data_IF_924653020001
#
_entry.id   IF_924653020001
#
_cell.length_a   1.000
_cell.length_b   1.000
_cell.length_c   1.000
_cell.angle_alpha   90.00
_cell.angle_beta   90.00
_cell.angle_gamma   90.00
#
_symmetry.space_group_name_H-M   'P 1'
#
loop_
_entity.id
_entity.type
_entity.pdbx_description
1 polymer ?
#
# COMPACT_ATOMS: atom_id res chain seq x y z
N UNK A 1 -18.00 -76.03 16.00
CA UNK A 1 -17.86 -74.73 15.12
C UNK A 1 -17.78 -72.89 15.65
N UNK A 2 -18.45 -73.42 16.70
CA UNK A 2 -18.45 -71.61 17.28
C UNK A 2 -17.33 -70.72 17.41
N UNK A 3 -16.50 -71.67 17.82
CA UNK A 3 -15.15 -71.09 18.52
C UNK A 3 -14.23 -69.92 17.36
N UNK A 4 -14.62 -70.76 16.03
CA UNK A 4 -13.70 -70.60 14.96
C UNK A 4 -14.30 -68.90 14.34
N UNK A 5 -15.32 -68.88 15.01
CA UNK A 5 -16.51 -67.64 13.86
C UNK A 5 -16.12 -66.33 15.18
N UNK A 6 -15.44 -66.73 16.39
CA UNK A 6 -15.17 -65.24 17.36
C UNK A 6 -13.94 -65.12 16.88
N UNK A 7 -13.49 -65.96 16.90
CA UNK A 7 -11.59 -65.83 16.31
C UNK A 7 -11.56 -64.86 15.18
N UNK A 8 -12.52 -64.87 14.10
CA UNK A 8 -12.53 -64.01 12.73
C UNK A 8 -13.44 -62.81 13.15
N UNK A 9 -14.20 -62.44 14.02
CA UNK A 9 -14.44 -61.06 14.06
C UNK A 9 -13.42 -60.39 15.25
N UNK A 10 -12.72 -60.58 16.18
CA UNK A 10 -11.65 -59.69 16.77
C UNK A 10 -10.84 -59.15 15.89
N UNK A 11 -10.52 -60.07 14.65
CA UNK A 11 -9.19 -59.84 13.99
C UNK A 11 -9.66 -58.89 13.31
N UNK A 12 -11.47 -58.93 12.45
CA UNK A 12 -11.33 -57.64 11.94
C UNK A 12 -11.89 -56.43 12.17
N UNK A 13 -12.07 -56.19 13.42
CA UNK A 13 -12.57 -55.29 14.56
C UNK A 13 -11.06 -54.91 14.71
N UNK A 14 -9.70 -55.22 14.92
CA UNK A 14 -8.58 -54.50 15.44
C UNK A 14 -8.11 -53.82 13.88
N UNK A 15 -8.50 -54.49 13.11
CA UNK A 15 -7.74 -54.20 11.41
C UNK A 15 -8.61 -52.39 11.11
N UNK A 16 -9.63 -52.20 11.84
CA UNK A 16 -10.66 -51.61 11.27
C UNK A 16 -10.37 -50.28 12.32
N UNK A 17 -10.04 -50.94 13.36
CA UNK A 17 -9.86 -49.63 14.26
C UNK A 17 -8.45 -49.01 14.24
N UNK A 18 -7.73 -49.89 13.74
CA UNK A 18 -5.92 -49.79 13.31
C UNK A 18 -5.97 -48.84 12.19
N UNK A 19 -6.41 -48.96 11.24
CA UNK A 19 -6.93 -47.79 9.89
C UNK A 19 -7.81 -46.96 10.13
N UNK A 20 -8.84 -47.14 10.97
CA UNK A 20 -9.36 -45.35 10.95
C UNK A 20 -8.39 -44.39 12.04
N UNK A 21 -7.47 -45.25 12.71
CA UNK A 21 -6.36 -44.34 13.85
C UNK A 21 -5.35 -43.97 12.94
N UNK A 22 -5.07 -44.71 11.38
CA UNK A 22 -3.76 -44.60 11.09
C UNK A 22 -4.68 -43.05 9.44
N UNK A 23 -5.71 -43.14 9.41
CA UNK A 23 -6.42 -42.23 8.69
C UNK A 23 -6.50 -40.97 8.84
N UNK A 24 -7.02 -41.15 10.70
CA UNK A 24 -7.28 -39.81 11.79
C UNK A 24 -5.66 -39.61 11.48
N UNK A 25 -4.31 -39.55 11.89
CA UNK A 25 -3.37 -39.48 11.93
C UNK A 25 -2.55 -39.00 10.99
N UNK A 26 -2.87 -39.32 9.62
CA UNK A 26 -2.54 -38.83 8.42
C UNK A 26 -3.38 -37.54 8.33
N UNK A 27 -4.51 -37.28 8.20
CA UNK A 27 -4.97 -36.39 8.09
C UNK A 27 -4.82 -35.05 9.00
N UNK A 28 -4.31 -35.50 9.98
CA UNK A 28 -3.82 -34.30 11.04
C UNK A 28 -1.91 -33.88 10.62
N UNK A 29 -1.10 -35.01 10.21
CA UNK A 29 0.41 -34.76 9.54
C UNK A 29 -0.41 -33.83 8.24
N UNK A 30 -1.54 -34.09 6.99
CA UNK A 30 -1.80 -33.33 6.09
C UNK A 30 -1.98 -31.88 6.25
N UNK A 31 -2.83 -31.37 7.52
CA UNK A 31 -3.22 -30.21 7.98
C UNK A 31 -1.66 -29.52 8.60
N UNK A 32 -1.01 -29.42 7.16
CA UNK A 32 0.26 -28.13 6.97
C UNK A 32 -0.43 -27.14 8.12
N UNK A 33 0.46 -26.31 8.91
CA UNK A 33 0.11 -25.06 9.58
C UNK A 33 -0.80 -24.41 8.84
N UNK A 34 -2.31 -23.81 8.63
CA UNK A 34 -3.27 -23.49 8.00
C UNK A 34 -2.47 -21.96 7.60
N UNK A 35 -2.23 -21.78 6.25
CA UNK A 35 -1.15 -20.88 5.74
C UNK A 35 -2.33 -19.02 6.69
N UNK A 36 -1.81 -18.55 7.73
CA UNK A 36 -2.68 -17.29 7.79
C UNK A 36 -3.62 -16.93 6.61
N UNK A 37 -4.92 -16.84 6.73
CA UNK A 37 -5.35 -16.59 5.59
C UNK A 37 -5.01 -14.26 5.98
N UNK A 38 -5.21 -13.96 5.06
CA UNK A 38 -4.96 -12.28 4.63
C UNK A 38 -6.69 -11.92 4.94
N UNK A 39 -6.81 -10.88 5.91
CA UNK A 39 -7.43 -10.35 6.71
C UNK A 39 -7.93 -8.98 6.48
N UNK A 40 -9.31 -8.66 6.33
CA UNK A 40 -9.61 -7.62 6.38
C UNK A 40 -10.19 -7.32 7.82
N UNK A 41 -9.90 -6.07 8.40
CA UNK A 41 -10.46 -5.22 9.80
C UNK A 41 -10.95 -4.01 9.32
N UNK A 42 -12.11 -3.37 10.09
CA UNK A 42 -12.28 -1.95 10.41
C UNK A 42 -11.50 -1.46 11.63
N UNK A 43 -11.11 -0.23 11.43
CA UNK A 43 -10.49 -0.05 12.84
C UNK A 43 -11.29 1.50 12.88
N UNK A 44 -12.32 1.51 14.43
CA UNK A 44 -12.55 3.05 14.73
C UNK A 44 -11.41 3.72 14.67
N UNK A 45 -11.41 4.96 14.26
CA UNK A 45 -10.75 6.59 14.55
C UNK A 45 -11.56 6.83 15.42
N UNK A 46 -10.40 8.32 15.78
CA UNK A 46 -10.98 9.34 16.64
C UNK A 46 -12.27 10.35 15.04
N UNK A 47 -13.93 10.80 15.93
CA UNK A 47 -14.22 11.59 14.94
C UNK A 47 -13.41 12.74 14.64
N UNK A 48 -13.89 12.93 12.80
CA UNK A 48 -13.13 13.90 11.60
C UNK A 48 -14.20 14.61 11.32
N UNK A 49 -13.68 15.64 10.37
CA UNK A 49 -14.90 16.46 9.25
C UNK A 49 -15.44 15.02 8.81
N UNK A 50 -17.10 15.43 8.32
CA UNK A 50 -17.83 14.57 7.80
C UNK A 50 -18.96 13.60 8.43
N UNK A 51 -19.11 12.50 7.93
CA UNK A 51 -20.52 11.79 8.76
C UNK A 51 -20.00 10.60 9.64
N UNK A 52 -20.21 10.50 10.40
CA UNK A 52 -19.70 9.74 11.76
C UNK A 52 -19.27 7.90 11.20
N UNK A 53 -20.58 8.07 10.22
CA UNK A 53 -20.04 6.26 9.52
C UNK A 53 -18.32 6.31 8.49
N UNK A 54 -17.67 7.40 8.48
CA UNK A 54 -16.58 7.40 7.87
C UNK A 54 -15.34 7.49 8.90
N UNK A 55 -15.77 7.33 9.97
CA UNK A 55 -14.61 7.45 11.38
C UNK A 55 -14.14 6.18 11.98
N UNK A 56 -13.55 5.57 10.62
CA UNK A 56 -13.07 3.94 10.37
C UNK A 56 -12.20 4.13 9.55
N UNK A 57 -11.12 3.14 9.64
CA UNK A 57 -10.16 3.01 8.42
C UNK A 57 -10.37 1.57 8.25
N UNK A 58 -10.20 0.80 6.92
CA UNK A 58 -9.67 -0.67 6.68
C UNK A 58 -7.99 -0.59 6.67
N UNK A 59 -8.36 -2.17 7.38
CA UNK A 59 -6.98 -2.18 7.28
C UNK A 59 -6.88 -4.04 7.11
N UNK A 60 -5.71 -4.35 5.54
CA UNK A 60 -5.32 -5.35 5.60
C UNK A 60 -4.30 -5.79 6.17
N UNK A 61 -4.53 -6.90 6.86
CA UNK A 61 -3.86 -7.39 7.65
C UNK A 61 -3.14 -9.36 6.89
N UNK A 62 -1.68 -9.33 7.22
CA UNK A 62 -1.28 -10.38 6.75
C UNK A 62 -0.53 -10.90 7.52
N UNK A 63 -0.05 -11.94 7.73
CA UNK A 63 0.75 -13.08 8.60
C UNK A 63 -0.29 -13.43 10.33
N UNK A 64 0.60 -14.31 10.73
CA UNK A 64 -0.51 -14.91 12.01
C UNK A 64 -0.74 -14.13 12.75
N UNK A 65 -1.92 -14.25 13.83
CA UNK A 65 -2.47 -13.26 14.49
C UNK A 65 -2.02 -13.75 15.85
N UNK A 66 -1.09 -14.55 15.95
CA UNK A 66 0.19 -14.76 17.57
C UNK A 66 1.17 -13.86 17.50
N UNK A 67 1.34 -13.13 16.13
CA UNK A 67 2.51 -12.26 15.95
C UNK A 67 3.01 -11.08 16.94
N UNK A 68 4.12 -10.90 17.28
CA UNK A 68 4.87 -10.38 18.29
C UNK A 68 5.45 -9.07 17.64
N UNK A 69 5.15 -8.71 16.39
CA UNK A 69 5.85 -8.10 15.84
C UNK A 69 4.87 -7.07 14.67
N UNK A 70 4.73 -6.29 14.22
CA UNK A 70 3.84 -5.42 13.66
C UNK A 70 4.55 -4.55 12.87
N UNK A 71 4.54 -4.40 11.31
CA UNK A 71 4.66 -3.27 10.30
C UNK A 71 3.58 -2.75 9.99
N UNK A 72 3.39 -1.84 9.85
CA UNK A 72 2.23 -1.04 9.26
C UNK A 72 2.75 -0.13 8.51
N UNK A 73 2.15 0.22 7.62
CA UNK A 73 2.44 0.61 6.32
C UNK A 73 1.37 1.75 5.66
N UNK A 74 1.77 2.78 5.59
CA UNK A 74 0.47 3.94 4.69
C UNK A 74 1.11 3.93 3.37
N UNK A 75 -0.02 4.16 2.53
CA UNK A 75 -0.05 4.34 1.15
C UNK A 75 0.55 5.66 0.70
N UNK A 76 0.59 5.65 -0.69
CA UNK A 76 1.34 6.88 -1.17
C UNK A 76 0.29 7.71 -1.87
N UNK A 77 0.42 8.67 -2.56
CA UNK A 77 -0.63 9.63 -3.10
C UNK A 77 -1.41 8.69 -4.26
N UNK A 78 -3.07 8.86 -4.17
CA UNK A 78 -3.69 8.08 -4.79
C UNK A 78 -3.16 6.37 -4.75
N UNK A 79 -2.62 6.14 -3.40
CA UNK A 79 -2.52 4.73 -3.58
C UNK A 79 -3.12 4.15 -2.36
N UNK A 80 -3.64 2.57 -2.35
CA UNK A 80 -4.44 1.96 -1.33
C UNK A 80 -3.95 0.72 -0.81
N UNK A 81 -4.01 0.25 0.35
CA UNK A 81 -3.83 -0.64 1.23
C UNK A 81 -2.99 -1.75 -0.04
N UNK A 82 -4.22 -2.05 -1.18
CA UNK A 82 -3.61 -3.30 -1.97
C UNK A 82 -2.22 -3.24 -2.34
N UNK A 83 -1.80 -2.14 -2.65
CA UNK A 83 -0.13 -1.66 -3.33
C UNK A 83 0.54 -2.55 -2.25
N UNK A 84 0.32 -3.24 -1.08
CA UNK A 84 0.93 -3.85 -0.41
C UNK A 84 1.05 -5.19 -0.31
N UNK A 85 0.45 -5.72 -1.08
CA UNK A 85 -0.11 -7.09 -0.55
C UNK A 85 1.10 -8.19 -1.14
N UNK A 86 1.81 -7.62 -2.31
CA UNK A 86 2.73 -8.76 -2.90
C UNK A 86 4.34 -8.62 -1.86
N UNK A 87 4.43 -7.38 -1.33
CA UNK A 87 5.41 -6.96 -0.49
C UNK A 87 5.50 -7.49 0.69
N UNK A 88 3.98 -7.28 1.44
CA UNK A 88 3.85 -7.85 3.02
C UNK A 88 3.65 -9.36 3.05
N UNK A 89 2.72 -10.48 2.31
CA UNK A 89 2.62 -11.65 1.92
C UNK A 89 4.11 -12.33 1.35
N UNK A 90 5.44 -11.57 1.27
CA UNK A 90 6.94 -11.70 1.26
C UNK A 90 7.08 -11.27 2.91
N UNK A 91 7.31 -10.46 3.43
CA UNK A 91 7.85 -10.32 4.48
C UNK A 91 6.96 -11.05 5.54
N UNK A 92 5.91 -11.11 5.69
CA UNK A 92 5.32 -12.08 6.79
C UNK A 92 5.91 -13.75 6.74
N UNK A 93 6.69 -14.11 5.60
CA UNK A 93 7.26 -15.30 5.69
C UNK A 93 8.76 -15.31 6.04
N UNK A 94 9.30 -14.31 5.41
CA UNK A 94 10.44 -13.97 5.86
C UNK A 94 11.36 -13.33 7.04
N UNK A 95 10.63 -12.16 7.73
CA UNK A 95 10.94 -11.83 9.09
C UNK A 95 10.02 -12.61 10.35
N UNK A 96 10.18 -13.46 11.14
CA UNK A 96 9.69 -14.70 12.34
C UNK A 96 9.31 -13.76 12.86
N UNK A 97 7.81 -14.35 13.11
CA UNK A 97 6.71 -13.65 14.15
C UNK A 97 6.06 -12.09 13.38
N UNK A 98 5.93 -11.64 12.07
CA UNK A 98 5.84 -10.66 11.76
C UNK A 98 4.38 -10.64 11.14
N UNK A 99 3.53 -9.42 11.47
CA UNK A 99 2.57 -9.35 10.56
C UNK A 99 2.96 -7.98 10.19
N UNK A 100 2.44 -8.04 8.85
CA UNK A 100 2.05 -6.82 7.88
C UNK A 100 0.38 -6.39 7.94
N UNK A 101 0.24 -4.76 8.21
CA UNK A 101 -1.07 -4.17 8.81
C UNK A 101 -0.94 -2.71 7.29
N UNK A 102 -1.51 -3.13 6.37
CA UNK A 102 -1.50 -2.13 5.47
C UNK A 102 -2.84 -1.09 5.69
N UNK A 103 -2.69 0.26 5.81
CA UNK A 103 -4.01 1.08 5.84
C UNK A 103 -4.51 1.52 4.44
N UNK A 104 -5.91 1.13 4.45
CA UNK A 104 -6.71 2.05 3.56
C UNK A 104 -6.80 3.43 4.09
N UNK A 105 -6.92 4.46 3.61
CA UNK A 105 -7.93 5.54 4.11
C UNK A 105 -9.49 5.93 4.64
N UNK A 106 -9.58 6.67 5.13
CA UNK A 106 -11.03 7.16 5.17
C UNK A 106 -11.99 7.15 4.32
N UNK A 107 -11.40 7.73 3.44
CA UNK A 107 -11.74 8.23 1.59
C UNK A 107 -12.15 6.74 1.13
N UNK A 108 -11.42 5.84 1.43
CA UNK A 108 -11.90 4.46 0.69
C UNK A 108 -12.95 4.03 0.74
N UNK A 109 -13.83 4.24 1.79
CA UNK A 109 -15.03 4.22 2.44
C UNK A 109 -15.67 4.76 1.32
N UNK A 110 -15.72 5.69 0.78
CA UNK A 110 -16.47 5.80 -0.65
C UNK A 110 -16.66 5.49 -1.37
N UNK A 111 -16.18 4.29 -2.09
CA UNK A 111 -15.62 3.73 -3.00
C UNK A 111 -16.61 2.57 -3.18
N UNK A 112 -16.74 2.48 -4.30
CA UNK A 112 -17.89 1.22 -4.68
C UNK A 112 -17.22 0.29 -5.63
N UNK A 113 -16.68 -0.23 -5.06
CA UNK A 113 -15.57 -1.93 -5.64
C UNK A 113 -16.32 -2.69 -5.91
N UNK A 114 -17.58 -3.41 -5.76
CA UNK A 114 -18.66 -4.24 -5.62
C UNK A 114 -18.86 -5.07 -6.48
N UNK A 115 -18.35 -4.51 -7.71
CA UNK A 115 -18.58 -5.05 -9.15
C UNK A 115 -17.03 -5.65 -9.71
N UNK A 116 -15.97 -5.29 -9.26
CA UNK A 116 -14.63 -5.79 -9.19
C UNK A 116 -14.39 -6.52 -8.69
N UNK A 117 -14.98 -6.87 -7.24
CA UNK A 117 -14.83 -8.02 -6.09
C UNK A 117 -15.53 -9.32 -6.94
N UNK A 118 -16.63 -9.59 -7.58
CA UNK A 118 -17.55 -9.96 -8.09
C UNK A 118 -16.64 -10.94 -9.36
N UNK A 119 -16.35 -9.96 -10.04
CA UNK A 119 -15.49 -10.10 -11.65
C UNK A 119 -14.24 -11.28 -11.09
N UNK A 120 -13.50 -10.14 -9.90
CA UNK A 120 -12.17 -11.26 -9.72
C UNK A 120 -12.31 -12.73 -8.84
N UNK A 121 -13.52 -12.64 -8.25
CA UNK A 121 -14.12 -14.22 -7.67
C UNK A 121 -14.61 -15.16 -8.74
N UNK A 122 -14.39 -14.70 -10.06
CA UNK A 122 -15.64 -15.26 -11.63
C UNK A 122 -16.77 -15.18 -11.70
N UNK A 123 -17.67 -14.44 -10.75
CA UNK A 123 -19.39 -14.66 -10.55
C UNK A 123 -19.99 -13.60 -11.62
N UNK A 124 -18.91 -12.54 -12.51
CA UNK A 124 -19.79 -11.64 -13.27
C UNK A 124 -18.79 -11.74 -15.03
N UNK A 125 -19.16 -11.58 -15.68
CA UNK A 125 -17.69 -11.21 -17.17
C UNK A 125 -17.72 -9.98 -16.94
N UNK A 126 -16.08 -9.84 -17.24
CA UNK A 126 -15.07 -8.52 -17.04
C UNK A 126 -16.53 -7.55 -18.51
N UNK A 127 -17.03 -7.62 -19.04
CA UNK A 127 -17.72 -6.56 -19.93
C UNK A 127 -19.07 -6.15 -19.03
N UNK A 128 -19.40 -6.92 -18.10
CA UNK A 128 -20.47 -6.57 -16.97
C UNK A 128 -19.71 -5.02 -15.99
N UNK A 129 -18.29 -5.53 -15.82
CA UNK A 129 -17.65 -4.75 -14.95
C UNK A 129 -17.85 -2.92 -15.93
N UNK A 130 -17.04 -3.51 -16.72
CA UNK A 130 -16.74 -2.11 -17.54
C UNK A 130 -18.66 -1.29 -18.53
N UNK A 131 -19.12 -2.05 -18.61
CA UNK A 131 -20.65 -1.54 -18.50
C UNK A 131 -21.02 -0.65 -17.08
N UNK A 132 -20.95 -1.58 -16.23
CA UNK A 132 -20.84 -0.75 -14.60
C UNK A 132 -20.39 0.58 -14.65
N UNK A 133 -19.25 0.72 -14.51
CA UNK A 133 -18.11 1.87 -14.61
C UNK A 133 -18.29 2.73 -15.63
N UNK A 134 -18.24 2.55 -16.75
CA UNK A 134 -17.75 3.35 -17.88
C UNK A 134 -19.12 3.71 -19.23
N UNK A 135 -20.30 2.66 -18.79
CA UNK A 135 -21.15 2.53 -20.31
C UNK A 135 -22.67 2.26 -19.28
N UNK A 136 -22.88 3.28 -18.74
CA UNK A 136 -24.18 3.23 -18.28
C UNK A 136 -24.66 2.32 -17.38
N UNK A 137 -24.11 1.64 -16.85
CA UNK A 137 -24.22 -0.01 -15.67
C UNK A 137 -24.87 0.61 -14.37
N UNK A 138 -24.95 2.08 -14.05
CA UNK A 138 -25.70 2.73 -12.77
C UNK A 138 -24.39 2.75 -11.56
N UNK A 139 -22.99 2.87 -12.14
CA UNK A 139 -22.54 3.54 -11.02
C UNK A 139 -22.80 5.03 -11.32
N UNK A 140 -22.77 5.51 -10.40
CA UNK A 140 -22.67 7.56 -9.86
C UNK A 140 -21.30 7.73 -9.27
N UNK A 141 -21.00 8.32 -11.05
CA UNK A 141 -20.09 9.36 -10.28
C UNK A 141 -20.24 10.45 -8.99
N UNK A 142 -19.70 10.81 -8.03
CA UNK A 142 -19.49 11.76 -7.15
C UNK A 142 -19.19 13.52 -7.89
N UNK A 143 -20.62 14.23 -7.38
CA UNK A 143 -20.43 15.58 -7.50
C UNK A 143 -19.19 16.17 -6.66
N UNK A 144 -18.56 17.91 -7.45
CA UNK A 144 -17.21 18.08 -6.93
C UNK A 144 -17.75 18.67 -5.52
N UNK A 145 -19.03 18.91 -5.18
CA UNK A 145 -19.03 19.14 -3.95
C UNK A 145 -19.86 18.79 -2.94
N UNK A 146 -19.97 17.26 -3.57
CA UNK A 146 -20.74 16.18 -2.63
C UNK A 146 -20.35 16.07 -0.69
N UNK A 147 -19.02 15.98 -0.87
CA UNK A 147 -18.37 15.99 0.10
C UNK A 147 -17.58 17.15 0.70
N UNK A 148 -18.20 18.33 0.85
CA UNK A 148 -17.32 19.56 1.18
C UNK A 148 -16.02 19.21 2.13
N UNK A 149 -16.91 18.27 3.15
CA UNK A 149 -15.85 18.09 4.66
C UNK A 149 -14.18 17.12 4.25
N UNK A 150 -14.67 16.53 2.78
CA UNK A 150 -12.53 16.61 2.65
C UNK A 150 -12.12 17.52 2.56
N UNK A 151 -12.44 18.38 2.58
CA UNK A 151 -11.05 19.62 2.01
C UNK A 151 -10.50 20.06 3.25
N UNK A 152 -11.10 19.35 4.79
CA UNK A 152 -10.51 19.35 6.21
C UNK A 152 -9.58 18.16 6.02
N UNK A 153 -9.63 16.86 5.09
CA UNK A 153 -9.04 15.51 5.03
C UNK A 153 -7.31 15.54 4.79
N UNK A 154 -6.65 16.47 6.24
CA UNK A 154 -5.36 16.81 6.09
C UNK A 154 -4.75 15.96 6.79
N UNK A 155 -3.21 16.08 6.82
CA UNK A 155 -2.48 15.44 8.17
C UNK A 155 -2.61 15.09 9.32
N UNK A 156 -3.56 16.03 10.01
CA UNK A 156 -4.18 16.08 11.25
C UNK A 156 -5.05 14.73 11.28
N UNK A 157 -6.09 14.71 10.84
CA UNK A 157 -6.63 13.43 10.21
C UNK A 157 -5.88 12.37 10.08
N UNK A 158 -5.45 12.45 8.71
CA UNK A 158 -4.58 10.80 8.59
C UNK A 158 -3.64 10.39 9.71
N UNK A 159 -3.13 11.36 10.72
CA UNK A 159 -2.13 10.99 11.70
C UNK A 159 -2.73 9.95 12.86
N UNK A 160 -3.87 10.47 13.07
CA UNK A 160 -4.83 10.40 14.07
C UNK A 160 -5.68 9.10 13.83
N UNK A 161 -5.73 8.87 12.41
CA UNK A 161 -6.11 7.61 11.94
C UNK A 161 -5.22 6.40 12.20
N UNK A 162 -3.78 7.06 11.56
CA UNK A 162 -2.75 5.94 11.61
C UNK A 162 -2.63 5.69 13.35
N UNK A 163 -2.88 6.92 14.14
CA UNK A 163 -2.77 6.31 15.32
C UNK A 163 -3.18 5.29 15.98
N UNK A 164 -4.85 5.21 15.97
CA UNK A 164 -6.01 4.46 16.16
C UNK A 164 -5.37 2.81 15.86
N UNK A 165 -4.87 2.77 14.11
CA UNK A 165 -4.33 1.54 14.18
C UNK A 165 -2.96 1.08 14.47
N UNK A 166 -1.85 1.95 14.92
CA UNK A 166 -0.85 1.67 15.79
C UNK A 166 -1.06 1.44 17.13
N UNK A 167 -1.77 1.84 17.50
CA UNK A 167 -2.08 1.87 18.78
C UNK A 167 -2.41 0.39 18.70
N UNK A 168 -3.49 0.25 18.33
CA UNK A 168 -4.19 -0.93 18.08
C UNK A 168 -3.05 -2.43 17.61
N UNK A 169 -2.41 -2.27 16.59
CA UNK A 169 -1.43 -3.04 16.49
C UNK A 169 -0.38 -3.15 17.28
N UNK A 170 -0.42 -2.21 18.80
CA UNK A 170 0.41 -2.58 19.66
C UNK A 170 -0.12 -3.49 21.10
N UNK A 171 -1.32 -3.60 20.67
CA UNK A 171 -2.18 -4.79 21.65
C UNK A 171 -1.64 -4.24 23.43
N UNK A 172 -1.52 -2.76 23.59
CA UNK A 172 -1.29 -2.70 24.91
C UNK A 172 0.17 -3.08 25.37
N UNK A 173 0.98 -2.56 24.14
CA UNK A 173 2.00 -2.74 24.55
C UNK A 173 2.95 -4.57 24.57
N UNK A 174 1.69 -5.02 23.90
CA UNK A 174 2.74 -6.33 24.26
C UNK A 174 2.96 -6.91 22.50
N UNK A 175 3.68 -6.22 21.58
CA UNK A 175 3.63 -5.77 20.23
C UNK A 175 4.05 -4.67 19.88
N UNK A 176 5.36 -4.96 19.52
CA UNK A 176 6.53 -4.09 18.57
C UNK A 176 5.99 -3.70 17.59
N UNK A 177 5.93 -2.36 17.26
CA UNK A 177 5.01 -1.89 15.97
C UNK A 177 6.13 -0.94 15.37
N UNK A 178 6.63 -1.43 14.15
CA UNK A 178 6.95 -0.48 13.02
C UNK A 178 6.42 0.21 12.27
N UNK A 179 6.38 1.34 12.24
CA UNK A 179 5.14 2.44 11.17
C UNK A 179 6.67 2.74 10.10
N UNK A 180 6.09 2.38 8.46
CA UNK A 180 6.59 2.68 7.41
C UNK A 180 5.03 3.30 6.09
N UNK A 181 5.57 3.54 5.07
CA UNK A 181 5.34 4.18 4.64
C UNK A 181 5.51 4.23 2.99
N UNK A 182 4.95 4.04 1.87
CA UNK A 182 5.27 4.24 0.36
C UNK A 182 5.18 5.70 -0.15
N UNK A 183 6.40 6.57 -0.78
CA UNK A 183 5.92 7.99 -1.69
C UNK A 183 5.34 8.55 0.02
N UNK A 184 4.15 9.65 -0.27
CA UNK A 184 3.74 10.46 0.72
C UNK A 184 3.61 9.44 1.96
N UNK A 185 3.07 8.70 2.17
CA UNK A 185 2.82 7.75 3.09
C UNK A 185 4.11 7.54 4.25
N UNK A 186 5.62 7.52 3.15
CA UNK A 186 6.94 7.50 4.19
C UNK A 186 7.24 9.11 4.52
N UNK A 187 6.40 10.24 3.76
CA UNK A 187 6.69 11.36 4.29
C UNK A 187 5.37 11.24 6.06
N UNK A 188 4.23 10.72 5.37
CA UNK A 188 3.29 10.79 6.83
C UNK A 188 4.10 9.92 8.17
N UNK A 189 5.13 9.25 7.70
CA UNK A 189 5.91 8.14 8.76
C UNK A 189 6.82 8.88 9.21
N UNK A 190 7.00 9.57 8.56
CA UNK A 190 8.39 10.31 9.74
C UNK A 190 7.33 11.92 10.52
N UNK A 191 6.28 12.18 9.71
CA UNK A 191 5.41 13.17 10.40
C UNK A 191 5.45 12.61 11.44
N UNK A 192 4.38 11.32 11.43
CA UNK A 192 4.08 10.43 12.42
C UNK A 192 4.94 10.92 13.74
N UNK A 193 5.83 10.12 13.60
CA UNK A 193 7.64 10.54 14.33
C UNK A 193 7.69 11.60 15.14
N UNK A 194 7.23 12.64 14.70
CA UNK A 194 7.45 14.09 14.78
C UNK A 194 6.37 14.71 15.52
N UNK A 195 5.04 13.78 15.18
CA UNK A 195 3.86 14.46 15.91
C UNK A 195 3.69 14.60 17.53
N UNK A 196 2.67 15.57 17.66
CA UNK A 196 2.39 15.82 19.26
C UNK A 196 0.95 15.69 19.62
N UNK A 197 0.63 13.99 19.70
CA UNK A 197 -0.85 14.24 20.19
C UNK A 197 -1.41 14.18 21.23
N UNK A 198 -1.62 15.29 21.56
CA UNK A 198 -1.90 15.97 22.67
C UNK A 198 -1.15 16.02 23.88
N UNK A 199 0.37 16.66 23.70
CA UNK A 199 0.91 16.04 25.06
C UNK A 199 1.92 14.92 24.64
N UNK A 200 1.76 13.55 24.18
CA UNK A 200 2.27 12.54 23.65
C UNK A 200 3.14 12.41 22.60
N UNK A 201 4.14 12.40 22.22
CA UNK A 201 5.14 12.24 21.05
C UNK A 201 5.04 10.29 20.34
N UNK A 202 4.60 11.28 19.13
CA UNK A 202 4.38 9.59 18.31
C UNK A 202 4.98 8.71 18.27
N UNK A 203 6.39 9.36 18.35
CA UNK A 203 7.67 8.24 18.45
C UNK A 203 7.58 6.86 19.48
N UNK A 204 7.14 7.67 20.42
CA UNK A 204 7.36 6.77 21.51
C UNK A 204 6.24 4.98 21.60
N UNK A 205 5.11 5.21 20.03
CA UNK A 205 4.67 4.35 20.18
C UNK A 205 5.09 3.42 19.28
N UNK A 206 6.42 4.00 18.67
CA UNK A 206 6.87 3.10 17.21
C UNK A 206 8.22 2.51 17.68
N UNK A 207 8.79 0.89 17.13
CA UNK A 207 10.08 0.70 17.68
C UNK A 207 11.17 0.63 16.05
N UNK A 208 10.27 1.85 15.24
CA UNK A 208 11.47 1.75 13.75
C UNK A 208 10.38 2.42 12.82
N UNK A 209 11.14 2.93 12.06
CA UNK A 209 10.73 3.58 11.18
C UNK A 209 11.43 2.55 9.61
N UNK A 210 10.25 2.66 8.17
CA UNK A 210 10.76 2.16 7.13
C UNK A 210 9.91 3.31 6.03
N UNK A 211 10.71 3.64 5.17
CA UNK A 211 10.52 5.18 4.39
C UNK A 211 11.00 4.52 2.90
N UNK A 212 9.82 4.12 2.35
CA UNK A 212 10.00 3.78 0.65
C UNK A 212 9.35 4.88 -0.18
N UNK A 213 10.50 5.36 -0.89
CA UNK A 213 11.15 5.97 -1.69
C UNK A 213 10.01 7.30 -1.52
N UNK A 214 10.28 8.10 -0.40
CA UNK A 214 9.59 9.35 0.04
C UNK A 214 10.00 9.81 1.36
N UNK A 215 9.35 11.18 1.90
CA UNK A 215 9.96 11.22 2.84
C UNK A 215 9.59 13.27 3.59
N UNK A 216 10.49 13.28 4.37
CA UNK A 216 10.51 15.09 4.47
C UNK A 216 11.75 15.65 4.43
N UNK A 217 12.40 16.91 4.73
CA UNK A 217 12.97 17.64 5.22
C UNK A 217 14.15 18.24 3.93
N UNK A 218 13.60 18.02 2.76
CA UNK A 218 14.13 18.40 1.04
C UNK A 218 13.75 16.80 0.38
N UNK A 219 12.74 16.08 0.61
CA UNK A 219 12.96 14.70 -0.06
C UNK A 219 11.98 15.21 -1.37
N UNK A 220 10.93 16.30 -1.25
CA UNK A 220 9.93 16.42 -2.03
C UNK A 220 10.06 18.45 -2.26
N UNK A 221 9.23 19.23 -2.92
CA UNK A 221 8.99 20.16 -2.38
C UNK A 221 8.39 20.71 -1.18
N UNK A 222 8.78 21.65 -1.06
CA UNK A 222 8.68 22.81 0.43
C UNK A 222 7.50 23.89 0.01
N UNK A 223 6.36 24.18 0.72
CA UNK A 223 5.61 25.54 1.12
C UNK A 223 6.24 26.25 1.60
N UNK A 224 6.68 27.81 1.29
CA UNK A 224 6.46 28.99 2.44
C UNK A 224 4.72 29.43 2.92
N UNK A 225 4.92 30.48 3.31
CA UNK A 225 3.90 30.59 3.77
C UNK A 225 2.54 31.31 2.53
N UNK A 226 2.95 32.20 1.72
CA UNK A 226 1.97 32.34 0.49
C UNK A 226 1.53 31.60 -0.48
N UNK A 227 2.88 30.50 -0.43
CA UNK A 227 2.39 29.31 -1.36
C UNK A 227 1.26 28.28 -0.38
N UNK A 228 1.11 28.24 0.72
CA UNK A 228 0.49 27.07 1.21
C UNK A 228 -0.65 28.13 2.05
N UNK A 229 -0.53 29.42 1.87
CA UNK A 229 -2.19 30.22 1.90
C UNK A 229 -2.94 30.03 0.40
N UNK A 230 -2.47 30.35 -1.10
CA UNK A 230 -2.99 30.10 -2.16
C UNK A 230 -2.99 28.43 -2.26
N UNK A 231 -2.77 27.76 -2.09
CA UNK A 231 -2.90 26.62 -2.21
C UNK A 231 -4.32 26.06 -1.15
N UNK A 232 -4.12 26.04 0.12
CA UNK A 232 -5.73 26.27 0.73
C UNK A 232 -6.90 27.28 0.02
N UNK A 233 -6.89 28.29 -0.39
CA UNK A 233 -7.63 29.09 -0.90
C UNK A 233 -8.38 28.42 -1.94
N UNK A 234 -7.33 27.98 -2.95
CA UNK A 234 -7.61 27.08 -4.08
C UNK A 234 -8.59 26.00 -3.66
N UNK A 235 -8.44 25.37 -2.31
CA UNK A 235 -9.02 24.00 -2.10
C UNK A 235 -10.05 24.39 -1.71
N UNK A 236 -10.62 25.95 -1.03
CA UNK A 236 -12.22 25.80 -0.64
C UNK A 236 -13.06 25.91 -1.90
N UNK A 237 -12.43 25.89 -3.34
CA UNK A 237 -13.38 26.62 -4.20
C UNK A 237 -13.51 25.52 -5.49
N UNK A 238 -12.33 23.87 -5.00
CA UNK A 238 -12.41 23.27 -6.03
C UNK A 238 -12.97 22.10 -4.86
N UNK A 239 -12.75 20.71 -6.33
CA UNK A 239 -13.33 19.98 -5.69
C UNK A 239 -12.43 19.53 -4.66
N UNK A 240 -13.10 18.91 -3.45
CA UNK A 240 -11.92 18.34 -2.02
C UNK A 240 -10.69 16.94 -2.88
N UNK A 241 -11.08 16.52 -3.64
CA UNK A 241 -10.47 15.01 -3.98
C UNK A 241 -9.17 15.53 -5.40
N UNK A 242 -8.18 14.84 -5.63
CA UNK A 242 -7.44 15.19 -6.49
C UNK A 242 -7.92 14.45 -8.03
N UNK A 243 -7.87 14.72 -8.95
CA UNK A 243 -8.42 14.39 -10.43
C UNK A 243 -6.96 13.76 -10.98
N UNK A 244 -6.44 13.17 -10.77
CA UNK A 244 -5.01 12.98 -11.59
C UNK A 244 -5.00 12.96 -12.84
N UNK A 245 -5.98 12.50 -13.48
CA UNK A 245 -6.16 12.58 -14.70
C UNK A 245 -6.56 13.42 -15.77
N UNK A 246 -7.03 14.91 -15.00
CA UNK A 246 -7.61 15.87 -15.84
C UNK A 246 -8.96 15.52 -16.18
N UNK A 247 -9.85 14.83 -15.77
CA UNK A 247 -11.15 14.22 -16.87
C UNK A 247 -12.55 14.95 -15.89
N UNK A 248 -11.56 16.10 -14.88
CA UNK A 248 -13.04 16.51 -14.21
C UNK A 248 -13.79 15.65 -12.75
N UNK A 249 -13.09 14.59 -13.22
CA UNK A 249 -13.93 13.03 -11.73
C UNK A 249 -12.38 12.79 -11.48
N UNK A 250 -12.92 12.56 -10.19
CA UNK A 250 -11.64 11.95 -9.36
C UNK A 250 -11.29 10.59 -9.07
N UNK A 251 -12.38 9.79 -9.53
CA UNK A 251 -12.46 8.56 -9.40
C UNK A 251 -12.02 7.87 -10.69
N UNK A 252 -11.94 8.55 -11.94
CA UNK A 252 -11.35 8.10 -13.38
C UNK A 252 -9.95 7.42 -13.37
N UNK A 253 -8.91 7.73 -12.16
CA UNK A 253 -7.75 7.46 -11.66
C UNK A 253 -7.72 6.09 -11.23
N UNK A 254 -8.48 5.71 -10.41
CA UNK A 254 -8.62 4.86 -9.47
C UNK A 254 -9.70 3.30 -10.84
N UNK A 255 -10.53 4.41 -11.35
CA UNK A 255 -11.93 3.13 -12.57
C UNK A 255 -10.67 2.71 -13.38
N UNK A 256 -9.69 3.51 -13.97
CA UNK A 256 -9.03 2.79 -15.33
C UNK A 256 -7.99 2.14 -14.86
N UNK A 257 -7.00 2.28 -13.70
CA UNK A 257 -6.06 1.77 -13.39
C UNK A 257 -6.99 0.24 -12.50
N UNK A 258 -7.90 -0.04 -11.88
CA UNK A 258 -8.25 -1.17 -11.56
C UNK A 258 -9.27 -1.65 -12.78
N UNK A 259 -9.84 -1.24 -13.87
CA UNK A 259 -10.32 -2.29 -14.77
C UNK A 259 -8.99 -2.61 -15.85
N UNK A 260 -8.14 -1.45 -15.87
CA UNK A 260 -6.81 -2.04 -16.83
C UNK A 260 -6.30 -3.25 -16.00
N UNK A 261 -6.42 -3.09 -14.91
CA UNK A 261 -5.21 -4.13 -14.06
C UNK A 261 -6.12 -5.30 -14.36
N UNK A 262 -7.23 -5.43 -13.80
CA UNK A 262 -8.54 -6.46 -13.71
C UNK A 262 -8.41 -7.07 -15.21
N UNK A 263 -8.70 -6.57 -16.13
CA UNK A 263 -8.44 -7.65 -17.91
C UNK A 263 -7.60 -7.99 -17.75
N UNK A 264 -6.15 -7.19 -17.71
CA UNK A 264 -4.86 -7.46 -17.53
C UNK A 264 -4.36 -8.89 -17.00
N UNK A 265 -5.29 -9.18 -15.49
CA UNK A 265 -4.85 -10.03 -15.06
C UNK A 265 -6.21 -11.26 -15.42
N UNK A 266 -7.48 -11.09 -15.57
CA UNK A 266 -8.08 -12.14 -16.30
C UNK A 266 -7.73 -12.65 -17.54
N UNK A 267 -7.93 -11.58 -18.28
CA UNK A 267 -7.54 -11.78 -20.09
C UNK A 267 -6.46 -11.26 -20.24
N UNK A 268 -5.01 -11.68 -19.87
CA UNK A 268 -3.74 -11.05 -20.33
C UNK A 268 -3.66 -10.94 -21.39
N UNK A 269 -3.99 -11.84 -22.50
CA UNK A 269 -3.86 -12.11 -24.17
C UNK A 269 -4.76 -11.76 -25.11
N UNK A 270 -5.86 -11.51 -24.08
CA UNK A 270 -7.13 -11.20 -25.04
C UNK A 270 -7.23 -9.43 -25.95
N UNK A 271 -7.30 -9.17 -27.09
CA UNK A 271 -7.43 -8.23 -27.17
C UNK A 271 -8.09 -6.84 -26.53
N UNK A 272 -6.97 -6.03 -26.48
CA UNK A 272 -7.83 -4.11 -25.72
C UNK A 272 -8.95 -3.31 -26.09
N UNK A 273 -10.02 -4.40 -27.45
CA UNK A 273 -10.59 -3.17 -28.09
C UNK A 273 -11.32 -2.47 -27.28
N UNK A 274 -11.79 -3.35 -25.99
CA UNK A 274 -13.08 -2.55 -25.57
C UNK A 274 -12.28 -0.88 -24.68
N UNK A 275 -11.12 -1.36 -24.27
CA UNK A 275 -10.67 -0.09 -23.04
C UNK A 275 -10.08 0.61 -24.47
N UNK A 276 -8.99 0.17 -25.54
CA UNK A 276 -7.89 0.98 -26.34
C UNK A 276 -9.05 2.03 -26.97
N UNK A 277 -10.54 1.71 -27.51
CA UNK A 277 -10.85 2.12 -28.18
C UNK A 277 -12.53 3.29 -27.54
N UNK A 278 -12.21 2.70 -26.40
CA UNK A 278 -13.15 3.55 -24.96
C UNK A 278 -12.98 5.35 -25.47
N UNK A 279 -13.77 5.79 -25.77
CA UNK A 279 -13.56 7.28 -26.31
C UNK A 279 -13.09 8.51 -24.79
N UNK A 280 -13.03 8.06 -23.96
CA UNK A 280 -13.26 8.73 -22.34
C UNK A 280 -11.50 8.45 -21.96
N UNK A 281 -11.32 7.04 -22.41
CA UNK A 281 -9.81 7.20 -22.19
C UNK A 281 -8.51 7.82 -22.84
N UNK A 282 -7.90 8.82 -22.34
CA UNK A 282 -6.89 9.72 -23.33
C UNK A 282 -6.01 9.04 -24.29
N UNK A 283 -5.67 9.32 -25.41
CA UNK A 283 -5.17 9.48 -26.40
C UNK A 283 -3.98 8.72 -26.13
N UNK A 284 -3.41 9.43 -25.23
CA UNK A 284 -1.98 9.20 -25.07
C UNK A 284 -1.65 7.83 -23.90
N UNK A 285 -2.42 7.20 -23.69
CA UNK A 285 -2.97 5.98 -23.28
C UNK A 285 -3.02 4.69 -24.23
N UNK A 286 -3.35 5.20 -25.24
CA UNK A 286 -3.56 4.22 -26.63
C UNK A 286 -2.23 4.37 -27.74
N UNK A 287 -1.88 2.87 -27.58
CA UNK A 287 -0.74 2.33 -28.88
C UNK A 287 -2.03 3.14 -29.84
N UNK A 288 -0.73 3.11 -31.34
CA UNK A 288 -1.29 3.35 -32.15
C UNK A 288 -2.14 2.24 -33.24
N UNK A 289 -1.66 1.09 -32.26
CA UNK A 289 -2.11 -0.38 -33.25
C UNK A 289 -2.34 -1.18 -32.31
N UNK A 290 -3.38 -2.06 -32.41
CA UNK A 290 -4.61 -3.22 -31.76
C UNK A 290 -2.86 -4.12 -30.75
N UNK A 291 -3.16 -4.30 -29.60
CA UNK A 291 -2.56 -4.39 -28.24
C UNK A 291 -3.98 -5.44 -27.56
N UNK A 292 -2.97 -6.26 -26.41
CA UNK A 292 -3.48 -7.57 -25.89
C UNK A 292 -3.92 -6.35 -24.40
N UNK A 293 -4.50 -6.95 -23.90
CA UNK A 293 -5.21 -6.24 -22.04
C UNK A 293 -3.87 -6.42 -21.35
N UNK A 294 -3.18 -7.31 -21.67
CA UNK A 294 -1.66 -6.67 -20.80
C UNK A 294 -0.94 -5.75 -21.43
N UNK A 295 -0.90 -5.70 -22.67
CA UNK A 295 0.10 -4.55 -23.67
C UNK A 295 -0.32 -3.50 -22.95
N UNK A 296 -1.71 -3.19 -23.00
CA UNK A 296 -2.38 -1.70 -22.92
C UNK A 296 -1.95 -1.55 -21.38
N UNK A 297 -2.51 -2.61 -20.01
CA UNK A 297 -1.98 -2.48 -19.07
C UNK A 297 -0.45 -1.42 -18.76
N UNK A 298 0.67 -2.67 -19.34
CA UNK A 298 2.15 -2.28 -19.66
C UNK A 298 2.52 -0.84 -19.86
N UNK A 299 1.99 -0.58 -20.84
CA UNK A 299 1.85 0.70 -21.66
C UNK A 299 1.88 2.03 -21.02
N UNK A 300 0.82 1.82 -20.11
CA UNK A 300 0.13 2.57 -19.37
C UNK A 300 0.98 2.94 -18.18
N UNK A 301 1.69 2.21 -17.74
CA UNK A 301 2.70 2.15 -16.61
C UNK A 301 4.16 2.06 -16.85
N UNK A 302 4.43 1.05 -17.82
CA UNK A 302 6.00 1.15 -17.69
C UNK A 302 6.66 2.20 -18.17
N UNK A 303 7.89 2.63 -17.37
CA UNK A 303 8.84 4.31 -17.12
C UNK A 303 9.14 4.90 -18.88
N UNK A 304 9.16 3.81 -19.38
CA UNK A 304 10.07 4.16 -20.99
C UNK A 304 8.35 4.42 -21.88
N UNK A 305 7.06 4.05 -21.40
CA UNK A 305 5.93 4.15 -22.07
C UNK A 305 4.46 5.41 -21.61
N UNK A 306 4.56 4.87 -20.39
CA UNK A 306 3.81 5.62 -19.67
C UNK A 306 4.00 7.28 -19.89
N UNK A 307 2.11 7.76 -20.14
CA UNK A 307 1.97 9.10 -20.04
C UNK A 307 2.07 9.93 -18.37
N UNK A 308 2.04 8.72 -17.33
CA UNK A 308 1.64 8.98 -16.21
C UNK A 308 2.86 9.92 -15.45
N UNK A 309 2.93 10.69 -14.69
CA UNK A 309 3.85 11.38 -13.61
C UNK A 309 5.05 9.70 -13.05
N UNK A 310 5.87 10.24 -13.35
CA UNK A 310 6.92 8.84 -12.34
C UNK A 310 6.64 8.29 -11.07
N UNK A 311 6.03 8.90 -10.19
CA UNK A 311 5.50 8.22 -9.00
C UNK A 311 4.60 7.34 -9.36
N UNK A 312 3.80 7.15 -10.90
CA UNK A 312 3.14 6.02 -10.84
C UNK A 312 3.77 4.98 -12.05
N UNK A 313 4.87 5.10 -11.88
CA UNK A 313 5.69 3.98 -13.12
C UNK A 313 6.47 2.95 -12.58
N UNK A 314 6.58 1.89 -13.39
CA UNK A 314 7.16 0.79 -12.87
C UNK A 314 8.49 0.37 -13.91
N UNK A 315 9.35 -0.47 -13.45
CA UNK A 315 10.32 -0.45 -14.46
C UNK A 315 9.54 -2.41 -14.92
N UNK A 316 8.92 -2.05 -16.16
CA UNK A 316 7.99 -3.51 -16.49
C UNK A 316 8.86 -4.15 -17.52
N UNK A 317 9.33 -3.50 -18.89
CA UNK A 317 9.59 -4.47 -20.44
C UNK A 317 8.82 -3.17 -21.37
N UNK A 318 8.35 -4.03 -22.17
CA UNK A 318 8.21 -3.07 -23.68
C UNK A 318 7.22 -3.58 -24.30
N UNK A 319 6.78 -3.27 -25.36
CA UNK A 319 5.91 -3.87 -26.40
C UNK A 319 6.64 -4.90 -26.96
N UNK A 320 5.69 -5.65 -27.54
CA UNK A 320 6.27 -6.78 -28.24
C UNK A 320 6.88 -6.40 -29.84
N UNK A 321 7.77 -6.82 -31.27
CA UNK A 321 7.87 -5.92 -32.20
C UNK A 321 7.12 -5.96 -33.18
N UNK A 322 6.28 -6.72 -32.82
CA UNK A 322 5.54 -7.44 -33.85
C UNK A 322 3.77 -8.30 -33.48
N UNK A 323 2.77 -8.68 -33.85
CA UNK A 323 1.91 -9.09 -33.60
C UNK A 323 0.54 -8.13 -33.56
N UNK A 324 -0.52 -8.83 -33.69
CA UNK A 324 -1.72 -8.50 -34.24
C UNK A 324 -3.28 -9.35 -33.09
N UNK A 325 -3.22 -9.12 -32.42
CA UNK A 325 -2.73 -7.68 -31.19
C UNK A 325 -1.35 -7.88 -30.66
N UNK A 326 -1.09 -7.00 -30.74
CA UNK A 326 0.54 -6.98 -30.01
C UNK A 326 0.52 -7.21 -28.65
N UNK A 327 1.58 -7.91 -28.07
CA UNK A 327 1.38 -8.30 -26.56
C UNK A 327 2.49 -7.45 -25.73
N UNK A 328 3.02 -7.62 -24.69
CA UNK A 328 3.98 -6.95 -23.74
C UNK A 328 5.08 -8.03 -23.53
N UNK A 329 6.15 -7.88 -23.35
CA UNK A 329 7.20 -8.73 -23.43
C UNK A 329 8.44 -7.82 -21.40
N UNK A 330 8.01 -8.75 -20.73
CA UNK A 330 8.72 -8.10 -19.45
C UNK A 330 10.26 -8.57 -19.33
N UNK A 331 10.77 -7.50 -19.29
CA UNK A 331 12.32 -6.92 -19.47
C UNK A 331 12.91 -6.27 -18.11
N UNK A 332 11.75 -5.52 -17.15
CA UNK A 332 12.46 -5.18 -16.57
C UNK A 332 12.37 -5.98 -14.70
N UNK A 333 12.05 -4.87 -13.70
CA UNK A 333 12.26 -5.42 -12.35
C UNK A 333 10.81 -6.11 -11.78
N UNK A 334 9.73 -5.72 -12.53
CA UNK A 334 8.41 -5.88 -12.22
C UNK A 334 7.86 -6.44 -13.80
N UNK A 335 7.58 -7.80 -13.81
CA UNK A 335 6.40 -8.13 -14.56
C UNK A 335 5.25 -7.39 -14.29
N UNK A 336 4.91 -7.19 -15.79
CA UNK A 336 3.42 -6.38 -15.54
C UNK A 336 1.92 -7.31 -14.95
N UNK A 337 2.16 -8.86 -15.34
CA UNK A 337 1.45 -9.54 -14.85
C UNK A 337 0.92 -9.32 -12.65
N UNK A 338 2.26 -8.76 -12.47
CA UNK A 338 2.51 -8.46 -11.02
C UNK A 338 1.37 -7.13 -10.45
N UNK A 339 2.23 -6.61 -11.34
CA UNK A 339 1.46 -5.57 -11.38
C UNK A 339 -0.20 -4.99 -11.49
N UNK A 340 -1.03 -6.08 -12.32
CA UNK A 340 -2.08 -6.40 -12.89
C UNK A 340 -2.87 -7.23 -11.85
N UNK A 341 -1.99 -8.01 -11.24
CA UNK A 341 -2.77 -8.70 -9.83
C UNK A 341 -3.07 -7.79 -8.76
N UNK A 342 -2.09 -7.15 -8.68
CA UNK A 342 -1.73 -6.12 -7.44
C UNK A 342 -3.21 -4.65 -7.85
N UNK A 343 -3.35 -4.38 -8.79
CA UNK A 343 -4.67 -3.36 -9.41
C UNK A 343 -5.70 -4.10 -9.15
N UNK A 344 -5.65 -5.31 -10.32
CA UNK A 344 -6.95 -5.75 -10.15
C UNK A 344 -7.43 -6.98 -8.99
N UNK A 345 -7.01 -6.81 -8.20
CA UNK A 345 -7.12 -7.24 -6.64
C UNK A 345 -8.54 -6.68 -5.57
N UNK A 346 -9.08 -7.72 -5.48
CA UNK A 346 -10.21 -7.40 -4.11
C UNK A 346 -10.08 -8.15 -2.80
N UNK A 347 -10.56 -7.61 -1.80
CA UNK A 347 -11.36 -6.60 -1.69
C UNK A 347 -10.50 -5.27 -1.11
N UNK A 348 -9.39 -5.19 -1.61
CA UNK A 348 -8.58 -3.88 -1.62
C UNK A 348 -7.90 -3.42 -2.87
N UNK A 349 -8.64 -1.99 -2.76
CA UNK A 349 -7.98 -1.33 -4.51
C UNK A 349 -6.23 -1.04 -3.93
N UNK A 350 -5.50 -0.72 -4.92
CA UNK A 350 -4.05 -0.55 -4.75
C UNK A 350 -3.86 1.20 -5.11
N UNK A 351 -5.50 1.47 -5.98
CA UNK A 351 -5.78 2.74 -6.46
C UNK A 351 -6.69 3.81 -5.94
N UNK A 352 -6.58 4.40 -5.00
CA UNK A 352 -7.32 5.41 -3.86
C UNK A 352 -8.34 6.38 -5.31
N UNK A 353 -9.40 6.34 -4.85
CA UNK A 353 -10.79 6.97 -6.00
C UNK A 353 -10.28 8.57 -5.24
N UNK A 354 -10.35 8.52 -4.48
CA UNK A 354 -10.99 9.95 -3.33
C UNK A 354 -9.97 10.57 -2.74
N UNK A 355 -8.81 10.59 -2.97
CA UNK A 355 -7.49 11.19 -2.58
C UNK A 355 -7.83 13.19 -1.87
N UNK A 356 -7.65 13.19 -0.85
CA UNK A 356 -7.40 14.37 -0.35
C UNK A 356 -6.50 15.24 -0.53
N UNK A 357 -7.35 16.14 -1.16
CA UNK A 357 -5.77 16.96 -1.53
C UNK A 357 -5.43 18.20 -0.94
N UNK A 358 -5.91 18.24 0.09
CA UNK A 358 -5.72 18.73 1.71
C UNK A 358 -4.24 18.28 2.09
N UNK A 359 -4.20 16.60 2.10
CA UNK A 359 -2.91 15.85 2.62
C UNK A 359 -1.99 16.61 1.77
N UNK A 360 -1.86 16.51 0.70
CA UNK A 360 -0.56 17.19 -0.28
C UNK A 360 -0.01 18.56 0.40
N UNK A 361 -1.38 18.89 0.32
CA UNK A 361 -1.38 20.19 1.35
C UNK A 361 -0.59 20.55 2.19
N UNK A 362 -0.79 19.73 2.80
CA UNK A 362 -0.35 20.08 4.35
C UNK A 362 1.53 18.88 4.66
N UNK A 363 1.40 18.15 3.86
CA UNK A 363 2.91 17.49 3.66
C UNK A 363 3.73 18.35 2.74
N UNK A 364 3.17 19.26 1.71
CA UNK A 364 4.23 20.48 1.24
C UNK A 364 4.66 21.27 2.59
N UNK A 365 3.41 21.68 3.22
CA UNK A 365 4.02 22.33 4.45
C UNK A 365 5.15 21.94 5.69
N UNK A 366 4.54 20.64 5.54
CA UNK A 366 5.46 19.83 6.86
C UNK A 366 7.02 19.52 6.37
N UNK A 367 7.26 19.95 5.52
CA UNK A 367 8.83 19.37 5.11
C UNK A 367 9.93 19.58 5.66
N UNK A 368 10.12 21.40 6.75
CA UNK A 368 10.58 21.25 7.43
C UNK A 368 10.85 20.91 9.02
N UNK A 369 9.54 20.19 8.88
CA UNK A 369 9.65 19.06 10.96
C UNK A 369 9.64 20.15 11.58
N UNK A 370 9.33 21.58 11.64
CA UNK A 370 9.67 22.02 12.97
C UNK A 370 8.80 23.48 13.24
N UNK A 371 8.27 23.73 13.95
CA UNK A 371 7.12 24.98 14.10
C UNK A 371 7.65 25.94 13.38
N UNK A 372 7.11 26.81 12.43
CA UNK A 372 7.06 27.58 11.30
C UNK A 372 5.60 28.18 11.54
N UNK A 373 6.22 29.51 10.86
CA UNK A 373 4.47 30.32 10.02
C UNK A 373 3.54 29.17 9.12
N UNK A 374 4.23 28.28 8.34
CA UNK A 374 3.15 27.36 7.52
C UNK A 374 2.85 26.46 8.45
N UNK A 375 3.60 25.85 9.26
CA UNK A 375 3.13 24.75 9.51
C UNK A 375 1.96 25.11 11.27
N UNK A 376 2.16 26.05 11.58
CA UNK A 376 1.08 27.07 12.33
C UNK A 376 0.14 27.55 11.50
N UNK A 377 -0.11 27.73 10.20
CA UNK A 377 -1.04 27.69 9.54
C UNK A 377 -1.41 26.51 9.28
N UNK A 378 -1.44 25.77 8.77
CA UNK A 378 -1.72 24.47 8.68
C UNK A 378 -2.32 24.00 9.95
N UNK A 379 -1.97 24.17 10.96
CA UNK A 379 -2.15 23.35 11.91
C UNK A 379 -1.28 22.20 12.26
N UNK A 380 -0.23 21.96 11.71
CA UNK A 380 0.77 20.88 12.31
C UNK A 380 1.36 20.80 13.33
N UNK A 381 1.20 19.74 13.74
CA UNK A 381 2.35 19.38 15.22
C UNK A 381 3.57 18.71 15.45
N UNK A 382 3.97 19.10 14.72
CA UNK A 382 6.18 18.54 13.99
C UNK A 382 6.88 19.05 14.97
N UNK A 383 5.90 18.63 16.84
CA UNK A 383 7.18 19.56 17.86
C UNK A 383 8.46 18.45 18.26
N UNK A 384 8.48 17.16 17.44
CA UNK A 384 9.29 16.20 18.59
C UNK A 384 10.24 15.48 17.85
N UNK A 385 10.76 16.56 16.85
CA UNK A 385 11.51 16.09 15.27
C UNK A 385 12.92 15.46 16.15
N UNK A 386 13.38 16.59 16.99
CA UNK A 386 14.92 16.33 17.87
C UNK A 386 14.85 15.47 18.87
N UNK A 387 13.95 14.86 19.27
CA UNK A 387 13.65 13.55 20.34
C UNK A 387 13.71 12.13 19.74
N UNK A 388 12.98 12.08 18.41
CA UNK A 388 13.00 11.02 18.10
C UNK A 388 14.76 10.33 17.71
N UNK A 389 14.24 8.85 18.47
CA UNK A 389 15.54 8.13 18.38
C UNK A 389 15.72 6.45 18.22
N UNK A 390 14.19 6.56 17.20
CA UNK A 390 14.37 5.19 15.93
C UNK A 390 15.07 4.46 15.21
N UNK A 391 15.46 3.32 14.98
CA UNK A 391 16.10 2.85 13.81
C UNK A 391 15.39 3.41 12.62
N UNK A 392 15.88 3.86 11.29
CA UNK A 392 15.21 3.86 10.55
C UNK A 392 15.76 3.62 8.94
N UNK A 393 14.55 2.86 8.30
CA UNK A 393 14.95 2.38 7.00
C UNK A 393 15.28 3.23 5.92
N UNK A 394 15.70 3.71 4.55
CA UNK A 394 15.10 4.26 3.59
C UNK A 394 15.62 3.86 2.27
N UNK A 395 14.27 3.53 1.42
CA UNK A 395 15.22 3.26 -0.20
C UNK A 395 14.80 4.72 -0.95
N UNK A 396 15.52 4.65 -2.05
CA UNK A 396 15.02 5.84 -2.80
C UNK A 396 14.98 4.93 -4.41
N UNK A 397 14.60 5.57 -4.94
CA UNK A 397 14.24 4.97 -6.73
C UNK A 397 14.44 6.17 -7.81
N UNK A 398 13.70 6.21 -8.89
CA UNK A 398 14.25 6.81 -9.68
C UNK A 398 13.27 8.46 -9.51
N UNK A 399 12.23 8.29 -8.47
CA UNK A 399 11.20 9.40 -8.43
C UNK A 399 11.97 10.39 -8.17
N UNK A 400 12.54 11.08 -6.77
CA UNK A 400 13.18 12.44 -6.50
C UNK A 400 14.30 12.19 -6.42
N UNK A 401 15.25 10.89 -7.25
CA UNK A 401 16.62 10.93 -7.32
C UNK A 401 17.26 10.44 -5.94
N UNK A 402 18.28 11.22 -5.67
CA UNK A 402 19.08 11.05 -4.73
C UNK A 402 18.32 12.03 -3.39
N UNK A 403 17.27 12.71 -3.52
CA UNK A 403 16.78 13.50 -2.66
C UNK A 403 16.21 13.04 -1.57
N UNK A 404 15.12 12.24 -2.01
CA UNK A 404 14.86 11.25 -0.75
C UNK A 404 15.90 10.67 0.54
N UNK A 405 17.15 10.41 0.03
CA UNK A 405 17.65 9.76 1.17
C UNK A 405 18.48 11.15 1.49
N UNK A 406 18.51 12.57 1.10
CA UNK A 406 18.74 13.55 1.53
C UNK A 406 17.77 13.88 2.60
N UNK A 407 16.72 13.48 2.31
CA UNK A 407 15.65 13.85 3.52
C UNK A 407 15.88 13.08 4.61
N UNK A 408 16.25 11.99 4.22
CA UNK A 408 16.40 10.93 5.46
C UNK A 408 17.86 11.02 6.27
N UNK A 409 18.86 11.41 5.48
CA UNK A 409 20.06 12.27 5.86
C UNK A 409 19.79 13.17 6.86
N UNK A 410 18.99 14.36 6.15
CA UNK A 410 18.39 15.49 7.02
C UNK A 410 17.66 14.76 8.51
N UNK A 411 17.06 13.81 7.95
CA UNK A 411 16.22 13.49 9.46
C UNK A 411 16.86 13.18 10.82
N UNK A 412 18.15 11.98 10.03
CA UNK A 412 18.92 11.47 10.98
C UNK A 412 20.07 12.63 11.64
N UNK A 413 20.35 13.74 10.94
CA UNK A 413 21.20 14.58 11.48
C UNK A 413 20.11 16.05 12.98
N UNK A 414 19.09 15.66 12.37
CA UNK A 414 18.11 16.61 13.33
C UNK A 414 18.01 15.93 14.21
N UNK A 415 17.64 14.69 14.44
CA UNK A 415 16.99 13.84 15.34
C UNK A 415 17.99 13.00 16.08
N UNK A 416 17.62 12.19 17.20
CA UNK A 416 18.78 11.58 18.07
C UNK A 416 18.76 10.31 17.18
N UNK A 417 18.37 9.93 16.46
CA UNK A 417 18.11 8.24 15.34
C UNK A 417 19.72 8.04 14.73
N UNK A 418 20.12 7.33 15.19
CA UNK A 418 22.22 7.01 14.87
C UNK A 418 22.20 6.98 13.17
N UNK A 419 23.63 6.85 12.32
CA UNK A 419 23.92 5.81 11.46
C UNK A 419 23.92 4.35 11.81
N UNK A 420 24.01 4.58 12.74
CA UNK A 420 24.77 3.05 13.31
C UNK A 420 23.28 1.95 13.10
N UNK A 421 21.89 2.53 13.73
CA UNK A 421 20.24 1.40 13.72
C UNK A 421 19.89 2.65 12.31
N UNK A 422 20.36 3.14 11.27
CA UNK A 422 20.01 3.31 9.96
C UNK A 422 20.39 2.58 8.84
N UNK A 423 19.95 2.31 8.11
CA UNK A 423 19.96 1.57 6.95
C UNK A 423 19.47 2.29 5.51
N UNK A 424 20.36 2.88 4.49
CA UNK A 424 20.12 3.88 3.50
C UNK A 424 20.48 3.22 2.21
N UNK A 425 19.18 2.91 0.99
CA UNK A 425 19.88 2.09 -0.04
C UNK A 425 19.00 2.94 -1.29
N UNK A 426 20.03 3.50 -1.90
CA UNK A 426 20.36 3.77 -3.40
C UNK A 426 19.39 2.78 -4.52
N UNK A 427 18.64 2.73 -5.15
CA UNK A 427 17.71 2.02 -6.20
C UNK A 427 17.78 3.14 -7.81
N UNK A 428 17.93 4.46 -7.61
CA UNK A 428 17.88 5.12 -8.51
C UNK A 428 19.30 4.95 -9.74
N UNK A 429 18.84 5.03 -10.91
CA UNK A 429 17.97 4.55 -11.85
C UNK A 429 17.42 3.65 -11.60
N UNK A 430 18.13 2.34 -11.44
CA UNK A 430 17.53 1.30 -11.69
C UNK A 430 15.88 0.67 -11.11
N UNK A 431 15.58 1.26 -10.39
CA UNK A 431 14.22 0.59 -10.07
C UNK A 431 13.26 1.95 -10.45
N UNK A 432 12.02 1.69 -10.75
CA UNK A 432 10.96 3.01 -10.38
C UNK A 432 10.05 3.21 -9.37
N UNK A 433 9.22 3.84 -9.26
CA UNK A 433 8.83 4.35 -7.80
C UNK A 433 7.96 3.08 -7.24
N UNK A 434 7.32 2.09 -8.30
CA UNK A 434 6.57 1.09 -7.71
C UNK A 434 6.99 0.04 -7.63
N UNK A 435 8.09 0.19 -8.13
CA UNK A 435 9.06 -1.21 -8.29
C UNK A 435 9.27 -1.82 -6.87
N UNK A 436 9.62 -0.84 -5.76
CA UNK A 436 9.85 -1.60 -4.12
C UNK A 436 8.18 -2.64 -4.02
N UNK A 437 7.08 -1.93 -4.20
CA UNK A 437 6.16 -2.97 -4.04
C UNK A 437 5.57 -4.57 -4.83
N UNK A 438 6.35 -4.19 -6.18
CA UNK A 438 5.37 -4.65 -7.08
C UNK A 438 6.48 -5.51 -7.62
N UNK A 439 8.03 -5.21 -7.98
CA UNK A 439 9.13 -6.28 -8.49
C UNK A 439 9.09 -7.56 -7.84
N UNK A 440 9.83 -8.19 -8.63
CA UNK A 440 9.69 -9.76 -8.35
C UNK A 440 10.92 -9.92 -6.96
N UNK A 441 10.40 -10.70 -6.06
CA UNK A 441 11.94 -10.97 -4.94
C UNK A 441 12.93 -10.95 -4.92
N UNK A 442 13.34 -11.49 -6.26
CA UNK A 442 14.82 -12.01 -6.94
C UNK A 442 15.48 -10.12 -7.15
N UNK A 443 14.77 -9.89 -7.71
CA UNK A 443 15.26 -8.59 -7.99
C UNK A 443 14.73 -7.04 -7.38
N UNK A 444 14.09 -6.95 -6.29
CA UNK A 444 13.45 -6.49 -5.36
C UNK A 444 14.42 -5.94 -4.11
N UNK A 445 14.90 -4.97 -4.74
CA UNK A 445 15.75 -4.24 -3.47
C UNK A 445 15.71 -3.98 -2.15
N UNK A 446 14.27 -3.66 -2.03
CA UNK A 446 13.40 -3.24 -1.05
C UNK A 446 13.45 -4.47 -0.29
N UNK A 447 12.62 -5.51 -1.04
CA UNK A 447 12.88 -6.29 -0.06
C UNK A 447 13.75 -7.44 0.83
N UNK A 448 14.86 -7.43 -0.22
CA UNK A 448 16.59 -7.65 0.48
C UNK A 448 17.22 -7.04 1.35
N UNK A 449 16.57 -5.65 1.48
CA UNK A 449 17.01 -4.88 2.44
C UNK A 449 16.46 -4.49 3.98
N UNK A 450 14.95 -4.77 3.61
CA UNK A 450 14.34 -4.29 4.54
C UNK A 450 13.80 -5.40 5.62
N UNK A 451 14.39 -6.93 5.20
CA UNK A 451 13.97 -8.36 6.10
C UNK A 451 15.28 -7.83 6.70
N UNK A 452 16.91 -7.89 6.65
CA UNK A 452 17.74 -7.39 7.91
C UNK A 452 17.67 -6.58 8.19
N UNK A 453 16.99 -5.68 8.15
CA UNK A 453 17.28 -4.05 8.79
C UNK A 453 16.19 -4.50 9.87
N UNK A 454 14.79 -5.15 9.92
CA UNK A 454 13.21 -5.45 10.85
C UNK A 454 14.19 -6.06 11.43
N UNK A 455 14.55 -7.41 10.93
CA UNK A 455 15.08 -8.76 11.95
C UNK A 455 16.38 -8.24 12.92
N UNK A 456 17.55 -7.42 12.34
CA UNK A 456 18.92 -7.22 13.20
C UNK A 456 18.65 -6.25 13.69
N UNK A 457 17.75 -4.63 13.51
CA UNK A 457 18.47 -3.72 13.24
C UNK A 457 17.01 -3.30 14.81
N UNK A 458 16.02 -3.74 13.92
CA UNK A 458 14.72 -3.23 15.00
C UNK A 458 14.56 -4.27 16.16
N UNK A 459 13.92 -5.69 15.46
CA UNK A 459 13.73 -6.72 16.05
C UNK A 459 15.11 -7.68 17.02
N UNK A 460 16.00 -7.44 16.66
CA UNK A 460 16.80 -8.45 16.96
C UNK A 460 17.11 -8.54 19.00
N UNK A 461 17.36 -9.36 19.15
CA UNK A 461 17.76 -9.12 20.48
C UNK A 461 19.34 -8.08 20.79
N UNK A 462 19.00 -6.47 21.97
CA UNK A 462 19.97 -6.40 22.76
C UNK A 462 20.71 -7.44 23.27
N UNK A 463 21.94 -7.77 22.94
CA UNK A 463 22.61 -8.80 23.59
C UNK A 463 23.09 -7.68 24.89
N UNK A 464 22.49 -7.95 25.98
CA UNK A 464 22.46 -6.96 27.12
C UNK A 464 24.29 -7.29 26.98
N UNK A 465 24.91 -6.63 27.04
CA UNK A 465 26.49 -6.31 27.71
C UNK A 465 26.29 -6.49 28.83
N UNK A 466 26.43 -7.69 29.78
CA UNK A 466 26.61 -7.82 30.82
C UNK A 466 27.58 -7.20 31.16
N UNK A 467 28.18 -6.16 31.75
CA UNK A 467 29.10 -5.33 32.26
C UNK A 467 30.01 -6.61 33.53
N UNK A 468 30.62 -6.77 32.96
CA UNK A 468 31.85 -7.27 33.93
C UNK A 468 33.04 -6.06 34.37
#
# INVERSE_FOLDING_TARGET
MEEKAIRFRVRAWIGLAGAGLALILMAALAAGPAAARDRLITVPTPPGPGPAELNHVTVHQFGAKSAKRVLVLMPGTVGGAGDFTLAARYLVKRVPSLQVWAIDRRSNALEDTTTFARADRGEIPLQQVFDYYLNGGGFRFRGPNEDPYAREWGMSVALNDARAVVLRARAHGRRRVVLGGHSLGASLTVAYAAWDFNGRPGYKDLAGLVLIDGGLLGSFDAYDLPQAQQAIASLQTSDPFADSLGLGVPEATGLFAEIGGLYAKLAPTASATTLQNYPVLPSQFKPPFPVTNRALFGFAFDRDTSPLPSDQQINGGGLAPSGDPRDWVDGGVSPVGRLATTFGQEPTNAVEWYFPKRLTIDTNGADQMRRNDVGNFLGLRLFHTRKVNLPLYAIATNLAGAHVLDGARNFIRRSRTTRRESMLVNRNPLMSHLDPLIAEPKTNAFLKTVVPFLDRKVFGEVKQRRRR
#
